data_IF_717691533274
#
_entry.id   IF_717691533274
#
_cell.length_a   1.000
_cell.length_b   1.000
_cell.length_c   1.000
_cell.angle_alpha   90.00
_cell.angle_beta   90.00
_cell.angle_gamma   90.00
#
_symmetry.space_group_name_H-M   'P 1'
#
loop_
_entity.id
_entity.type
_entity.pdbx_description
1 polymer ?
#
# COMPACT_ATOMS: atom_id res chain seq x y z
N UNK A 1 -6.90 11.11 -9.03
CA UNK A 1 -7.35 11.28 -7.53
C UNK A 1 -6.22 12.11 -6.63
N UNK A 2 -6.58 13.03 -6.21
CA UNK A 2 -5.82 14.06 -5.33
C UNK A 2 -5.23 13.47 -4.14
N UNK A 3 -4.43 14.07 -3.58
CA UNK A 3 -3.88 14.01 -2.25
C UNK A 3 -4.90 13.95 -1.26
N UNK A 4 -5.68 14.99 -1.54
CA UNK A 4 -6.06 15.72 -0.47
C UNK A 4 -7.39 14.57 -0.05
N UNK A 5 -7.82 13.94 -1.40
CA UNK A 5 -9.00 13.40 -1.03
C UNK A 5 -8.20 12.06 -0.42
N UNK A 6 -7.09 11.11 -0.63
CA UNK A 6 -6.42 10.51 -0.12
C UNK A 6 -6.45 10.57 1.63
N UNK A 7 -6.04 11.94 1.86
CA UNK A 7 -5.98 12.26 3.35
C UNK A 7 -7.15 12.21 3.87
N UNK A 8 -8.07 12.73 3.47
CA UNK A 8 -9.65 13.02 3.77
C UNK A 8 -10.27 11.67 4.32
N UNK A 9 -9.27 10.27 3.55
CA UNK A 9 -10.01 8.96 3.37
C UNK A 9 -9.43 8.38 4.85
N UNK A 10 -7.72 8.74 4.88
CA UNK A 10 -7.33 8.57 6.03
C UNK A 10 -7.65 8.84 7.49
N UNK A 11 -7.76 10.12 6.79
CA UNK A 11 -8.38 10.59 8.53
C UNK A 11 -9.68 10.20 9.03
N UNK A 12 -10.21 10.26 7.83
CA UNK A 12 -11.82 9.38 8.37
C UNK A 12 -11.90 8.11 8.89
N UNK A 13 -10.73 6.97 8.37
CA UNK A 13 -10.55 5.80 8.97
C UNK A 13 -9.47 5.76 10.32
N UNK A 14 -9.00 6.65 10.19
CA UNK A 14 -7.74 6.47 11.39
C UNK A 14 -8.18 7.69 12.73
N UNK A 15 -9.31 8.22 12.52
CA UNK A 15 -9.25 9.19 13.61
C UNK A 15 -9.53 8.96 14.78
N UNK A 16 -9.84 7.70 15.65
CA UNK A 16 -9.39 6.91 16.82
C UNK A 16 -8.67 6.32 16.96
N UNK A 17 -7.89 6.24 16.07
CA UNK A 17 -6.82 5.37 16.27
C UNK A 17 -5.31 5.87 15.67
N UNK A 18 -4.38 5.72 16.74
CA UNK A 18 -3.02 6.17 16.77
C UNK A 18 -2.39 4.72 15.83
N UNK A 19 -1.52 5.63 14.48
CA UNK A 19 -0.68 4.59 14.00
C UNK A 19 0.61 4.59 14.17
N UNK A 20 1.42 4.33 14.67
CA UNK A 20 2.64 4.04 15.00
C UNK A 20 3.74 3.72 13.70
N UNK A 21 3.50 2.98 12.85
CA UNK A 21 4.06 2.63 11.83
C UNK A 21 3.21 2.44 10.71
N UNK A 22 3.61 2.61 9.30
CA UNK A 22 2.56 1.88 7.91
C UNK A 22 4.04 1.48 7.31
N UNK A 23 3.33 0.13 6.72
CA UNK A 23 3.85 -0.37 5.40
C UNK A 23 3.14 -0.46 4.33
N UNK A 24 3.48 0.71 3.21
CA UNK A 24 3.00 0.36 1.73
C UNK A 24 3.64 -0.45 0.88
N UNK A 25 2.21 -1.12 0.56
CA UNK A 25 2.80 -1.82 -0.69
C UNK A 25 2.47 -1.43 -1.78
N UNK A 26 3.54 -1.71 -3.06
CA UNK A 26 3.32 -0.99 -4.25
C UNK A 26 3.50 -2.70 -4.72
N UNK A 27 2.66 -2.49 -6.53
CA UNK A 27 2.76 -2.90 -7.40
C UNK A 27 3.21 -2.54 -8.45
N UNK A 28 3.65 -3.40 -9.77
CA UNK A 28 4.33 -2.32 -11.13
C UNK A 28 2.80 -3.03 -11.86
N UNK A 29 2.44 -2.04 -12.62
CA UNK A 29 1.50 -1.97 -13.63
C UNK A 29 0.86 -3.40 -14.08
N UNK A 30 2.10 -4.06 -14.59
CA UNK A 30 2.25 -5.31 -15.67
C UNK A 30 1.53 -6.73 -14.33
N UNK A 31 2.21 -6.35 -13.08
CA UNK A 31 1.61 -7.29 -12.11
C UNK A 31 0.41 -7.16 -11.41
N UNK A 32 -0.04 -6.15 -11.57
CA UNK A 32 -1.45 -5.93 -11.30
C UNK A 32 -2.20 -6.12 -12.22
N UNK A 33 -2.26 -6.37 -13.33
CA UNK A 33 -2.98 -6.53 -14.73
C UNK A 33 -2.88 -8.47 -14.67
N UNK A 34 -1.64 -9.16 -14.41
CA UNK A 34 -1.76 -10.25 -14.13
C UNK A 34 -2.87 -10.71 -13.26
N UNK A 35 -2.44 -10.31 -11.82
CA UNK A 35 -3.37 -10.40 -10.75
C UNK A 35 -4.75 -10.25 -10.68
N UNK A 36 -5.22 -9.57 -11.77
CA UNK A 36 -6.43 -8.92 -11.44
C UNK A 36 -6.94 -9.85 -12.76
N UNK A 37 -6.25 -10.49 -13.75
CA UNK A 37 -6.53 -11.59 -14.63
C UNK A 37 -7.26 -13.02 -14.11
N UNK A 38 -6.25 -13.36 -13.12
CA UNK A 38 -6.23 -14.22 -12.00
C UNK A 38 -7.56 -14.58 -11.78
N UNK A 39 -7.92 -13.38 -10.74
CA UNK A 39 -9.25 -14.02 -10.05
C UNK A 39 -10.38 -14.20 -10.93
N UNK A 40 -11.03 -15.42 -10.70
CA UNK A 40 -12.21 -16.19 -11.16
C UNK A 40 -13.96 -15.12 -10.74
N UNK A 41 -13.63 -14.55 -9.91
CA UNK A 41 -14.95 -13.85 -9.52
C UNK A 41 -14.44 -11.81 -9.25
N UNK A 42 -14.23 -11.26 -9.73
CA UNK A 42 -14.61 -10.02 -9.59
C UNK A 42 -15.66 -9.22 -9.51
N UNK A 43 -15.61 -8.67 -8.18
CA UNK A 43 -16.40 -7.78 -6.83
C UNK A 43 -16.33 -6.66 -7.93
N UNK A 44 -17.17 -5.81 -7.05
CA UNK A 44 -17.65 -4.29 -7.55
C UNK A 44 -16.78 -3.62 -7.78
N UNK A 45 -15.30 -3.80 -7.26
CA UNK A 45 -13.97 -3.33 -6.84
C UNK A 45 -13.07 -3.75 -7.94
N UNK A 46 -13.18 -4.67 -7.92
CA UNK A 46 -11.93 -5.28 -9.45
C UNK A 46 -12.79 -5.33 -10.55
N UNK A 47 -13.74 -4.66 -10.80
CA UNK A 47 -13.99 -4.00 -12.12
C UNK A 47 -13.31 -3.02 -12.94
N UNK A 48 -12.21 -1.86 -11.51
CA UNK A 48 -11.74 -0.89 -12.22
C UNK A 48 -10.31 -1.17 -12.87
N UNK A 49 -10.18 -0.58 -13.55
CA UNK A 49 -8.92 -0.33 -14.37
C UNK A 49 -7.75 -0.67 -14.00
N UNK A 50 -6.51 -0.63 -14.08
CA UNK A 50 -5.42 -0.68 -14.15
C UNK A 50 -4.70 0.48 -13.63
N UNK A 51 -5.29 1.85 -14.52
CA UNK A 51 -5.58 3.29 -14.30
C UNK A 51 -5.71 3.43 -13.37
N UNK A 52 -6.74 3.20 -12.86
CA UNK A 52 -7.11 3.87 -11.59
C UNK A 52 -6.42 2.97 -10.35
N UNK A 53 -6.09 2.32 -9.81
CA UNK A 53 -5.42 1.48 -8.75
C UNK A 53 -3.74 1.83 -9.13
N UNK A 54 -3.22 2.64 -10.38
CA UNK A 54 -1.96 3.63 -10.41
C UNK A 54 -1.88 4.37 -9.85
N UNK A 55 -3.06 4.86 -9.81
CA UNK A 55 -3.54 6.32 -9.73
C UNK A 55 -3.42 6.87 -7.94
N UNK A 56 -4.46 5.67 -7.27
CA UNK A 56 -4.09 5.45 -6.39
C UNK A 56 -3.38 5.23 -5.15
N UNK A 57 -1.96 4.42 -6.37
CA UNK A 57 -0.80 4.13 -5.38
C UNK A 57 0.18 5.26 -5.37
N UNK A 58 0.03 6.12 -6.79
CA UNK A 58 0.56 7.58 -6.54
C UNK A 58 0.43 8.18 -5.74
N UNK A 59 -1.07 8.01 -5.70
CA UNK A 59 -1.10 9.06 -4.28
C UNK A 59 -0.62 8.49 -2.62
N UNK A 60 -0.75 7.26 -2.72
CA UNK A 60 -0.60 7.60 -1.71
C UNK A 60 1.48 7.30 -1.61
N UNK A 61 2.02 6.81 -2.38
CA UNK A 61 3.75 6.99 -2.31
C UNK A 61 3.57 8.68 -2.58
N UNK A 62 3.23 9.24 -2.45
CA UNK A 62 3.56 11.14 -2.49
C UNK A 62 3.25 11.12 -0.86
N UNK A 63 1.83 10.68 -0.09
CA UNK A 63 1.72 11.00 0.82
C UNK A 63 3.01 9.96 1.96
N UNK A 64 3.45 8.81 1.45
CA UNK A 64 4.31 8.54 2.18
C UNK A 64 5.84 8.88 1.86
N UNK A 65 6.09 9.85 1.21
CA UNK A 65 7.39 10.52 0.59
C UNK A 65 8.07 10.93 2.06
N UNK A 66 7.20 12.01 2.42
CA UNK A 66 8.23 12.67 3.84
C UNK A 66 7.33 12.39 4.84
N UNK A 67 7.23 11.17 5.13
CA UNK A 67 6.92 10.76 6.47
C UNK A 67 7.73 9.85 6.84
N UNK A 68 8.51 9.60 8.23
CA UNK A 68 9.56 8.84 8.69
C UNK A 68 8.88 7.42 9.25
N UNK A 69 7.81 7.39 9.65
CA UNK A 69 6.88 6.17 9.68
C UNK A 69 6.55 5.55 8.77
N UNK A 70 7.03 5.82 7.74
CA UNK A 70 5.87 4.53 6.30
C UNK A 70 7.47 3.81 6.15
N UNK A 71 7.26 2.74 5.44
CA UNK A 71 7.79 1.70 4.31
C UNK A 71 7.45 1.43 3.33
N UNK A 72 7.95 1.61 2.18
CA UNK A 72 7.63 0.96 1.05
C UNK A 72 8.35 -0.13 1.08
N UNK A 73 6.95 -1.41 0.84
CA UNK A 73 7.62 -2.86 0.09
C UNK A 73 6.77 -2.81 -1.15
N UNK A 74 8.29 -3.44 -1.90
CA UNK A 74 7.48 -3.85 -3.26
C UNK A 74 7.10 -5.45 -3.24
N UNK A 75 5.92 -5.05 -3.91
CA UNK A 75 5.48 -7.14 -4.18
C UNK A 75 5.43 -7.64 -5.00
N UNK A 76 6.27 -6.74 -5.92
CA UNK A 76 6.45 -7.68 -7.08
C UNK A 76 7.63 -8.43 -6.81
N UNK A 77 8.46 -8.24 -5.43
CA UNK A 77 9.47 -8.94 -5.12
C UNK A 77 9.42 -10.11 -4.49
N UNK A 78 10.35 -10.84 -3.99
CA UNK A 78 9.85 -12.74 -3.53
C UNK A 78 8.84 -12.14 -2.18
N UNK A 79 8.26 -12.87 -2.23
CA UNK A 79 7.27 -12.87 -0.61
C UNK A 79 8.16 -13.22 0.85
N UNK A 80 9.04 -14.15 0.17
CA UNK A 80 9.84 -14.54 1.74
C UNK A 80 10.85 -13.41 2.30
N UNK A 81 11.34 -12.69 1.07
CA UNK A 81 12.05 -11.38 1.02
C UNK A 81 11.27 -10.41 1.82
N UNK A 82 10.10 -10.22 1.30
CA UNK A 82 9.19 -9.27 2.21
C UNK A 82 9.00 -9.39 3.53
N UNK A 83 8.65 -10.89 3.44
CA UNK A 83 8.11 -10.94 5.17
C UNK A 83 9.03 -11.03 5.84
N UNK A 84 10.67 -11.16 5.62
CA UNK A 84 11.98 -10.39 6.52
C UNK A 84 12.20 -9.06 6.67
N UNK A 85 11.56 -8.20 5.80
CA UNK A 85 12.52 -6.94 5.89
C UNK A 85 11.35 -6.45 7.01
N UNK A 86 9.81 -6.72 7.10
CA UNK A 86 8.80 -6.59 7.34
C UNK A 86 9.00 -7.08 9.12
N UNK A 87 9.79 -7.91 9.24
CA UNK A 87 9.78 -8.30 10.45
C UNK A 87 10.60 -7.92 11.20
N UNK A 88 11.95 -7.69 10.30
CA UNK A 88 12.94 -7.17 10.73
C UNK A 88 12.64 -5.63 11.57
N UNK A 89 11.26 -5.07 10.69
CA UNK A 89 11.46 -3.82 11.02
C UNK A 89 10.87 -3.74 12.14
N UNK A 90 9.63 -4.73 12.64
CA UNK A 90 8.49 -4.37 13.52
C UNK A 90 9.48 -4.78 14.90
N UNK A 91 10.49 -5.57 14.64
CA UNK A 91 11.52 -5.80 15.59
C UNK A 91 12.15 -5.03 16.17
N UNK A 92 12.53 -3.74 15.25
CA UNK A 92 13.15 -2.81 15.50
C UNK A 92 12.53 -1.82 16.22
N UNK A 93 11.27 -1.89 15.86
CA UNK A 93 10.26 -0.55 16.35
C UNK A 93 10.25 -1.50 17.90
N UNK A 94 10.02 -2.30 18.15
CA UNK A 94 9.61 -3.12 19.52
C UNK A 94 10.38 -2.59 20.33
N UNK A 95 11.58 -3.38 20.59
CA UNK A 95 13.25 -3.58 20.96
C UNK A 95 13.85 -2.82 20.85
N UNK A 96 13.96 -1.52 20.30
CA UNK A 96 14.82 -0.03 20.20
C UNK A 96 14.21 0.76 21.05
#
# INVERSE_FOLDING_TARGET
ISLKFINLINDYLTKDINIDYTFLNTVSINNLKIRLKKRKNLNKYDKFNSYFYTRVQKGYLKLAKNKKNYHIVNSDKDISLNKKIIINKIEKLIYN
#
